data_IF_411398793217
#
_entry.id   IF_411398793217
#
_cell.length_a   1.000
_cell.length_b   1.000
_cell.length_c   1.000
_cell.angle_alpha   90.00
_cell.angle_beta   90.00
_cell.angle_gamma   90.00
#
_symmetry.space_group_name_H-M   'P 1'
#
loop_
_entity.id
_entity.type
_entity.pdbx_description
1 polymer ?
#
# COMPACT_ATOMS: atom_id res chain seq x y z
N UNK A 1 24.50 10.25 16.63
CA UNK A 1 23.85 9.05 15.69
C UNK A 1 23.55 9.64 14.56
N UNK A 2 24.44 9.56 14.07
CA UNK A 2 23.98 9.64 12.09
C UNK A 2 22.42 9.27 11.94
N UNK A 3 21.52 10.31 12.09
CA UNK A 3 19.96 10.80 11.02
C UNK A 3 21.01 10.12 9.99
N UNK A 4 21.21 8.84 9.50
CA UNK A 4 20.84 8.83 8.15
C UNK A 4 18.93 8.92 7.76
N UNK A 5 18.34 10.24 6.74
CA UNK A 5 17.07 10.26 6.83
C UNK A 5 17.02 9.41 5.49
N UNK A 6 16.02 8.64 5.96
CA UNK A 6 15.40 7.46 4.79
C UNK A 6 14.82 8.52 3.55
N UNK A 7 15.41 8.34 2.60
CA UNK A 7 15.27 8.87 1.38
C UNK A 7 14.04 8.34 0.57
N UNK A 8 13.57 8.66 -0.40
CA UNK A 8 12.34 8.27 -1.00
C UNK A 8 12.70 6.91 -1.84
N UNK A 9 13.94 6.99 -2.56
CA UNK A 9 14.82 6.18 -3.10
C UNK A 9 14.81 4.67 -2.47
N UNK A 10 14.67 4.93 -1.37
CA UNK A 10 15.07 3.43 -0.44
C UNK A 10 13.94 3.10 0.08
N UNK A 11 12.43 2.90 -0.29
CA UNK A 11 11.21 2.59 -0.60
C UNK A 11 10.50 2.40 -1.91
N UNK A 12 10.84 3.58 -2.33
CA UNK A 12 10.02 3.00 -3.44
C UNK A 12 10.58 2.97 -4.58
N UNK A 13 10.40 1.72 -5.28
CA UNK A 13 11.26 1.31 -5.97
C UNK A 13 10.49 1.09 -8.06
N UNK A 14 11.36 1.05 -8.97
CA UNK A 14 10.04 0.73 -10.15
C UNK A 14 9.20 -0.51 -10.15
N UNK A 15 9.92 -1.17 -9.55
CA UNK A 15 9.14 -2.92 -9.46
C UNK A 15 7.90 -3.03 -8.16
N UNK A 16 7.76 -1.37 -7.25
CA UNK A 16 7.07 -1.45 -6.84
C UNK A 16 5.50 -0.43 -7.51
N UNK A 17 6.12 -0.01 -8.49
CA UNK A 17 4.64 0.99 -9.24
C UNK A 17 3.67 -0.20 -9.79
N UNK A 18 2.51 -0.63 -9.59
CA UNK A 18 1.61 -0.84 -10.37
C UNK A 18 0.75 -0.01 -10.99
N UNK A 19 0.99 0.18 -12.55
CA UNK A 19 0.24 0.59 -13.07
C UNK A 19 -1.30 0.11 -14.05
N UNK A 20 -2.29 1.29 -13.80
CA UNK A 20 -3.09 1.01 -14.53
C UNK A 20 -4.04 -0.22 -13.75
N UNK A 21 -3.70 0.07 -12.20
CA UNK A 21 -4.63 -0.77 -10.97
C UNK A 21 -6.01 -0.51 -11.71
N UNK A 22 -6.79 -1.87 -11.38
CA UNK A 22 -8.45 -1.95 -11.55
C UNK A 22 -8.66 -2.57 -10.37
N UNK A 23 -9.50 -1.33 -9.61
CA UNK A 23 -10.32 -2.01 -8.69
C UNK A 23 -12.18 -1.13 -8.10
N UNK A 24 -12.86 -2.07 -8.19
CA UNK A 24 -14.43 -1.66 -7.73
C UNK A 24 -14.59 -1.03 -6.27
N UNK A 25 -13.98 -1.51 -5.40
CA UNK A 25 -13.83 -1.20 -4.04
C UNK A 25 -12.27 -0.66 -3.52
N UNK A 26 -12.45 -0.24 -2.57
CA UNK A 26 -10.90 0.23 -1.58
C UNK A 26 -10.42 -1.28 -1.36
N UNK A 27 -11.10 -2.04 -0.76
CA UNK A 27 -11.05 -3.58 -0.11
C UNK A 27 -10.43 -3.99 -1.36
N UNK A 28 -11.10 -3.75 -2.34
CA UNK A 28 -10.22 -4.76 -3.92
C UNK A 28 -8.69 -4.38 -3.99
N UNK A 29 -8.82 -2.71 -4.10
CA UNK A 29 -7.54 -2.06 -4.11
C UNK A 29 -6.95 -2.34 -2.97
N UNK A 30 -6.45 -2.15 -1.90
CA UNK A 30 -6.00 -2.82 -1.19
C UNK A 30 -5.24 -3.96 -0.84
N UNK A 31 -6.55 -5.43 -0.83
CA UNK A 31 -5.79 -6.04 -1.23
C UNK A 31 -4.70 -6.28 -2.51
N UNK A 32 -4.88 -6.06 -3.79
CA UNK A 32 -4.11 -6.19 -5.10
C UNK A 32 -3.03 -5.36 -4.52
N UNK A 33 -2.80 -4.07 -3.98
CA UNK A 33 -1.32 -3.55 -3.70
C UNK A 33 -0.70 -4.38 -2.58
N UNK A 34 -1.46 -5.06 -1.45
CA UNK A 34 -0.60 -5.66 -0.59
C UNK A 34 0.27 -7.04 -0.79
N UNK A 35 -0.94 -8.11 -1.82
CA UNK A 35 -0.77 -9.06 -2.54
C UNK A 35 0.14 -9.32 -2.99
N UNK A 36 0.37 -8.05 -3.90
CA UNK A 36 1.64 -7.83 -4.98
C UNK A 36 2.85 -7.54 -4.35
N UNK A 37 2.91 -7.31 -2.85
CA UNK A 37 4.10 -6.65 -1.98
C UNK A 37 4.31 -8.05 -1.28
N UNK A 38 3.39 -8.86 -0.95
CA UNK A 38 3.91 -9.91 0.01
C UNK A 38 4.50 -11.82 -1.26
N UNK A 39 3.89 -11.32 -2.33
CA UNK A 39 3.91 -12.21 -3.48
C UNK A 39 5.50 -11.78 -3.73
N UNK A 40 6.32 -10.41 -3.48
CA UNK A 40 7.69 -10.28 -3.95
C UNK A 40 9.03 -10.45 -2.39
N UNK A 41 8.26 -10.96 -1.29
CA UNK A 41 8.68 -11.24 -0.11
C UNK A 41 8.86 -10.36 0.52
N UNK A 42 8.11 -9.22 0.05
CA UNK A 42 8.64 -7.82 1.18
C UNK A 42 7.53 -7.40 2.45
N UNK A 43 6.66 -8.41 2.52
CA UNK A 43 5.62 -8.44 3.70
C UNK A 43 5.36 -9.96 3.51
N UNK A 44 4.85 -10.11 5.13
CA UNK A 44 4.34 -11.32 5.91
C UNK A 44 3.11 -11.63 4.96
N UNK A 45 2.42 -12.88 4.75
CA UNK A 45 1.05 -13.05 4.15
C UNK A 45 -0.01 -12.61 5.41
N UNK A 46 0.33 -12.53 6.43
CA UNK A 46 -0.39 -11.79 7.05
C UNK A 46 -1.18 -10.07 7.33
N UNK A 47 -0.08 -9.59 6.11
CA UNK A 47 -0.09 -7.91 6.10
C UNK A 47 -1.56 -8.03 5.20
N UNK A 48 -1.97 -8.52 4.10
CA UNK A 48 -3.65 -8.44 3.72
C UNK A 48 -4.26 -8.34 4.87
N UNK A 49 -4.06 -8.86 5.32
CA UNK A 49 -5.53 -8.63 6.53
C UNK A 49 -5.17 -7.58 7.90
N UNK A 50 -3.71 -7.35 8.23
CA UNK A 50 -3.22 -6.08 9.03
C UNK A 50 -3.85 -5.16 8.35
N UNK A 51 -3.65 -4.38 6.84
CA UNK A 51 -3.94 -3.04 6.09
C UNK A 51 -5.13 -3.36 6.40
N UNK A 52 -6.36 -4.14 6.00
CA UNK A 52 -7.74 -4.14 5.82
C UNK A 52 -8.30 -4.00 7.06
N UNK A 53 -7.63 -4.18 7.94
CA UNK A 53 -8.12 -4.26 9.17
C UNK A 53 -7.86 -2.88 10.22
N UNK A 54 -6.53 -1.95 9.59
CA UNK A 54 -6.25 -1.16 9.83
C UNK A 54 -7.07 -0.06 9.17
N UNK A 55 -7.46 -0.16 7.68
CA UNK A 55 -8.29 1.10 7.51
C UNK A 55 -9.78 0.96 7.49
N UNK A 56 -10.52 -0.39 7.89
CA UNK A 56 -11.55 -0.31 8.37
C UNK A 56 -11.58 0.70 9.78
N UNK A 57 -10.67 0.53 10.76
CA UNK A 57 -10.79 1.31 11.99
C UNK A 57 -10.19 2.89 11.77
N UNK A 58 -9.10 3.21 10.86
CA UNK A 58 -8.58 4.12 10.79
C UNK A 58 -8.59 4.67 9.23
N UNK A 59 -9.64 5.55 8.69
CA UNK A 59 -9.68 5.56 6.82
C UNK A 59 -8.54 6.34 7.20
N UNK A 60 -7.63 6.41 5.53
CA UNK A 60 -6.71 6.70 5.51
C UNK A 60 -6.68 8.16 3.88
N UNK A 61 -7.87 7.58 3.66
CA UNK A 61 -8.30 8.64 2.49
C UNK A 61 -7.91 9.99 3.00
N UNK A 62 -7.33 10.67 1.88
CA UNK A 62 -7.63 11.98 2.10
C UNK A 62 -8.91 12.79 1.66
N UNK A 63 -8.80 14.00 2.02
CA UNK A 63 -10.05 15.21 1.39
C UNK A 63 -9.53 15.90 0.30
N UNK A 64 -8.79 14.96 -0.66
CA UNK A 64 -8.61 15.50 -2.01
C UNK A 64 -9.71 15.36 -3.01
N UNK A 65 -9.44 15.90 -4.33
CA UNK A 65 -10.33 15.74 -5.39
C UNK A 65 -9.60 14.39 -5.95
N UNK A 66 -10.77 13.22 -6.29
CA UNK A 66 -10.78 11.75 -7.16
C UNK A 66 -11.04 10.85 -6.22
N UNK A 67 -10.59 9.80 -7.25
CA UNK A 67 -10.92 8.10 -5.89
C UNK A 67 -10.03 7.99 -4.62
N UNK A 68 -10.72 7.72 -3.99
CA UNK A 68 -10.26 7.46 -2.69
C UNK A 68 -9.59 6.13 -2.08
N UNK A 69 -8.69 5.62 -1.52
CA UNK A 69 -8.50 4.27 -1.45
C UNK A 69 -8.38 4.84 -0.09
#
# INVERSE_FOLDING_TARGET
MNSDSLKFSDLVKPDFVLGNLQASTREEALTKMAEFLVDRGNCEPTFVGAILKREQNHPSGLPMPGPKI
#
